data_IF_025991594737
#
_entry.id   IF_025991594737
#
_cell.length_a   1.000
_cell.length_b   1.000
_cell.length_c   1.000
_cell.angle_alpha   90.00
_cell.angle_beta   90.00
_cell.angle_gamma   90.00
#
_symmetry.space_group_name_H-M   'P 1'
#
loop_
_entity.id
_entity.type
_entity.pdbx_description
1 polymer ?
#
# COMPACT_ATOMS: atom_id res chain seq x y z
N UNK A 1 -49.82 -10.60 19.44
CA UNK A 1 -48.31 -10.87 20.65
C UNK A 1 -47.98 -10.56 21.33
N UNK A 2 -47.85 -10.99 22.93
CA UNK A 2 -47.76 -11.02 23.92
C UNK A 2 -46.29 -10.55 24.28
N UNK A 3 -46.04 -9.20 25.18
CA UNK A 3 -44.78 -8.76 25.29
C UNK A 3 -43.55 -9.42 25.22
N UNK A 4 -44.11 -10.62 26.21
CA UNK A 4 -42.58 -11.27 26.48
C UNK A 4 -42.42 -11.61 24.84
N UNK A 5 -43.05 -12.06 23.75
CA UNK A 5 -42.69 -12.23 22.53
C UNK A 5 -41.99 -11.27 22.01
N UNK A 6 -42.78 -10.38 21.69
CA UNK A 6 -42.33 -8.82 21.14
C UNK A 6 -40.86 -8.51 21.42
N UNK A 7 -40.47 -8.44 23.02
CA UNK A 7 -39.29 -8.44 23.84
C UNK A 7 -38.08 -9.56 23.11
N UNK A 8 -38.70 -10.80 23.28
CA UNK A 8 -37.57 -11.74 22.55
C UNK A 8 -37.25 -11.55 21.11
N UNK A 9 -37.89 -11.28 20.17
CA UNK A 9 -38.03 -11.14 18.95
C UNK A 9 -36.89 -9.78 18.87
N UNK A 10 -36.99 -8.65 19.03
CA UNK A 10 -36.26 -7.64 18.96
C UNK A 10 -34.68 -7.82 19.90
N UNK A 11 -35.05 -8.86 20.73
CA UNK A 11 -33.57 -9.17 21.53
C UNK A 11 -33.02 -9.67 20.31
N UNK A 12 -33.65 -10.72 19.58
CA UNK A 12 -32.65 -11.79 18.60
C UNK A 12 -32.32 -11.34 17.27
N UNK A 13 -32.87 -10.18 16.88
CA UNK A 13 -32.92 -9.26 15.97
C UNK A 13 -31.49 -8.29 16.34
N UNK A 14 -31.61 -7.86 17.11
CA UNK A 14 -30.61 -7.06 17.59
C UNK A 14 -29.20 -7.80 17.85
N UNK A 15 -29.21 -9.01 18.68
CA UNK A 15 -27.94 -9.81 18.64
C UNK A 15 -27.84 -10.26 17.09
N UNK A 16 -28.40 -10.64 15.79
CA UNK A 16 -27.97 -10.85 14.92
C UNK A 16 -27.39 -10.12 14.16
N UNK A 17 -28.01 -8.81 14.68
CA UNK A 17 -27.64 -7.47 13.54
C UNK A 17 -26.21 -7.39 14.43
N UNK A 18 -25.91 -7.19 15.66
CA UNK A 18 -24.98 -6.74 16.42
C UNK A 18 -23.85 -8.32 16.09
N UNK A 19 -23.66 -9.05 15.62
CA UNK A 19 -23.18 -10.18 15.24
C UNK A 19 -22.87 -9.58 14.04
N UNK A 20 -23.53 -9.67 12.88
CA UNK A 20 -22.99 -9.69 11.79
C UNK A 20 -22.52 -7.70 11.50
N UNK A 21 -22.54 -7.21 12.07
CA UNK A 21 -22.12 -5.66 12.10
C UNK A 21 -20.64 -6.03 12.68
N UNK A 22 -20.34 -6.69 13.86
CA UNK A 22 -19.19 -6.85 14.25
C UNK A 22 -18.18 -7.89 13.31
N UNK A 23 -18.75 -8.71 12.59
CA UNK A 23 -17.88 -9.36 11.70
C UNK A 23 -17.59 -9.08 10.31
N UNK A 24 -18.30 -7.32 10.41
CA UNK A 24 -17.17 -6.68 9.56
C UNK A 24 -15.60 -6.08 9.36
N UNK A 25 -14.95 -7.18 8.88
CA UNK A 25 -13.50 -6.98 8.59
C UNK A 25 -13.16 -5.58 7.99
N UNK A 26 -13.17 -4.96 9.21
CA UNK A 26 -12.60 -3.28 8.03
C UNK A 26 -10.52 -3.05 8.53
N UNK A 27 -10.73 -3.73 6.76
CA UNK A 27 -9.35 -3.59 6.41
C UNK A 27 -8.84 -2.36 6.61
N UNK A 28 -7.55 -1.99 7.37
CA UNK A 28 -6.69 -0.72 7.61
C UNK A 28 -5.65 -1.35 7.65
N UNK A 29 -4.73 -0.66 6.62
CA UNK A 29 -3.26 -0.47 6.57
C UNK A 29 -2.93 0.61 7.04
N UNK A 30 -1.76 1.03 8.29
CA UNK A 30 -1.30 2.42 8.57
C UNK A 30 -0.11 1.93 7.47
N UNK A 31 0.25 2.95 6.54
CA UNK A 31 1.53 2.87 6.07
C UNK A 31 2.41 4.76 6.05
N UNK A 32 3.35 4.36 6.74
CA UNK A 32 4.66 5.25 7.24
C UNK A 32 5.64 5.83 6.39
N UNK A 33 5.91 6.55 6.39
CA UNK A 33 7.05 7.19 5.19
C UNK A 33 8.58 7.61 6.46
N UNK A 34 9.88 7.11 6.48
CA UNK A 34 10.93 7.72 6.57
C UNK A 34 11.72 8.27 5.46
N UNK A 35 12.82 9.24 5.52
CA UNK A 35 13.58 9.85 4.98
C UNK A 35 14.87 9.34 4.50
N UNK A 36 15.49 9.19 3.87
CA UNK A 36 16.80 8.37 2.94
C UNK A 36 16.98 8.90 1.90
N UNK A 37 18.05 8.81 1.48
CA UNK A 37 18.88 9.59 0.28
C UNK A 37 18.23 9.39 -1.34
N UNK A 38 18.34 9.95 -1.70
CA UNK A 38 18.09 10.23 -3.56
C UNK A 38 19.09 9.63 -4.17
N UNK A 39 18.28 9.19 -5.48
CA UNK A 39 19.05 7.95 -6.45
C UNK A 39 18.90 9.12 -7.56
N UNK A 40 17.92 9.32 -8.03
CA UNK A 40 17.25 10.33 -9.18
C UNK A 40 16.32 11.57 -9.11
N UNK A 41 16.11 12.26 -9.36
CA UNK A 41 14.96 13.17 -9.84
C UNK A 41 14.63 13.00 -10.79
N UNK A 42 12.76 13.15 -11.01
CA UNK A 42 12.02 13.08 -12.14
C UNK A 42 11.21 14.59 -12.50
N UNK A 43 11.24 15.26 -14.01
CA UNK A 43 9.94 15.96 -13.83
C UNK A 43 8.17 15.53 -13.87
N UNK A 44 7.83 15.98 -12.16
CA UNK A 44 6.72 15.57 -12.23
C UNK A 44 5.57 16.25 -12.75
N UNK A 45 4.62 15.68 -13.47
CA UNK A 45 3.46 16.14 -14.76
C UNK A 45 2.94 16.40 -13.69
N UNK A 46 2.66 15.92 -12.47
CA UNK A 46 1.47 15.96 -11.68
C UNK A 46 1.56 17.57 -10.61
N UNK A 47 3.15 17.94 -10.50
CA UNK A 47 3.26 19.19 -9.90
C UNK A 47 4.27 20.18 -10.42
N UNK A 48 4.40 19.88 -11.65
CA UNK A 48 5.03 20.86 -12.75
C UNK A 48 6.21 21.44 -12.15
N UNK A 49 6.85 20.40 -11.09
CA UNK A 49 8.52 20.80 -10.59
C UNK A 49 9.37 19.37 -10.72
N UNK A 50 10.89 19.35 -10.30
CA UNK A 50 11.69 18.24 -10.37
C UNK A 50 11.40 17.72 -8.73
N UNK A 51 11.04 16.66 -8.73
CA UNK A 51 10.90 15.91 -7.66
C UNK A 51 12.00 14.71 -7.34
N UNK A 52 12.41 14.61 -6.08
CA UNK A 52 12.99 13.15 -5.93
C UNK A 52 12.45 11.87 -5.88
N UNK A 53 13.19 10.99 -6.56
CA UNK A 53 12.84 9.63 -6.70
C UNK A 53 13.75 8.74 -5.48
N UNK A 54 12.57 8.28 -4.77
CA UNK A 54 13.59 6.98 -3.64
C UNK A 54 14.13 7.78 -2.40
N UNK A 55 13.70 9.42 -2.00
CA UNK A 55 13.62 9.96 -0.97
C UNK A 55 12.59 9.23 0.32
N UNK A 56 12.01 8.40 0.40
CA UNK A 56 11.43 8.22 1.22
C UNK A 56 10.96 6.51 1.13
N UNK A 57 10.83 5.97 2.53
CA UNK A 57 10.88 4.42 2.47
C UNK A 57 9.46 4.12 3.18
N UNK A 58 8.67 3.56 2.49
CA UNK A 58 7.83 3.22 2.99
C UNK A 58 7.09 1.84 3.38
N UNK A 59 6.42 1.82 4.82
CA UNK A 59 6.34 0.75 5.77
C UNK A 59 4.90 0.31 6.52
N UNK A 60 4.50 -0.75 6.18
CA UNK A 60 3.85 -0.91 7.26
C UNK A 60 3.82 -0.88 8.52
N UNK A 61 3.37 -1.44 9.44
CA UNK A 61 3.48 -1.11 10.69
C UNK A 61 4.26 -2.76 11.41
N UNK A 62 3.78 -3.96 10.29
CA UNK A 62 4.76 -4.73 10.43
C UNK A 62 6.01 -5.26 9.57
N UNK A 63 6.44 -3.74 9.21
CA UNK A 63 7.95 -3.57 8.78
C UNK A 63 7.64 -3.97 7.47
N UNK A 64 6.61 -4.74 6.58
CA UNK A 64 6.63 -4.96 5.19
C UNK A 64 6.83 -3.81 4.13
N UNK A 65 8.02 -3.76 3.69
CA UNK A 65 8.08 -2.74 2.17
C UNK A 65 6.78 -2.32 1.53
N UNK A 66 6.70 -1.36 1.61
CA UNK A 66 5.54 -0.96 0.50
C UNK A 66 6.04 -0.38 -0.68
N UNK A 67 5.34 0.25 -1.80
CA UNK A 67 5.82 0.99 -3.02
C UNK A 67 4.82 2.01 -3.17
N UNK A 68 4.99 2.97 -3.39
CA UNK A 68 4.27 3.69 -4.26
C UNK A 68 3.71 3.08 -5.89
N UNK A 69 2.35 3.31 -5.91
CA UNK A 69 1.20 3.28 -7.36
C UNK A 69 1.26 4.61 -8.26
N UNK A 70 1.50 5.20 -7.12
CA UNK A 70 0.73 6.88 -7.94
C UNK A 70 2.22 7.88 -8.13
N UNK A 71 2.79 7.95 -9.39
CA UNK A 71 3.94 9.63 -9.16
C UNK A 71 3.65 10.63 -8.81
N UNK A 72 2.19 10.65 -8.65
CA UNK A 72 1.17 12.05 -8.52
C UNK A 72 0.99 12.18 -6.98
N UNK A 73 1.32 11.22 -6.09
CA UNK A 73 0.66 10.85 -4.91
C UNK A 73 1.68 11.20 -3.80
N UNK A 74 1.30 12.10 -2.69
CA UNK A 74 2.19 12.12 -1.37
C UNK A 74 2.71 11.34 -0.47
N UNK A 75 4.28 11.42 -0.29
CA UNK A 75 4.33 10.15 0.27
C UNK A 75 3.45 9.94 1.65
N UNK A 76 3.37 8.38 2.26
CA UNK A 76 2.12 8.17 3.33
C UNK A 76 2.72 9.16 4.58
N UNK A 77 1.93 9.45 5.51
CA UNK A 77 2.42 10.31 6.59
C UNK A 77 2.06 9.29 8.15
N UNK A 78 1.36 7.91 7.95
CA UNK A 78 1.13 7.16 8.69
C UNK A 78 -0.61 7.28 8.99
N UNK A 79 -1.36 7.58 7.46
CA UNK A 79 -2.82 7.39 7.33
C UNK A 79 -3.39 5.83 7.11
N UNK A 80 -4.35 5.53 7.54
CA UNK A 80 -4.65 3.90 7.49
C UNK A 80 -5.40 4.18 5.67
N UNK A 81 -4.77 2.82 4.67
CA UNK A 81 -5.23 2.54 3.96
C UNK A 81 -6.57 1.71 3.71
N UNK A 82 -7.82 1.53 3.37
CA UNK A 82 -8.67 0.93 3.72
C UNK A 82 -9.15 0.04 2.65
N UNK A 83 -8.78 0.36 0.94
CA UNK A 83 -8.40 -0.26 0.08
C UNK A 83 -7.82 -1.15 -0.34
N UNK A 84 -8.00 -2.30 -0.68
CA UNK A 84 -7.27 -3.39 -1.18
C UNK A 84 -7.03 -3.34 -2.86
N UNK A 85 -6.05 -2.65 -3.72
CA UNK A 85 -6.13 -2.74 -4.76
C UNK A 85 -5.56 -4.02 -5.65
N UNK A 86 -6.09 -4.62 -6.32
CA UNK A 86 -5.67 -6.02 -6.74
C UNK A 86 -4.40 -5.48 -8.05
N UNK A 87 -2.99 -5.85 -7.30
CA UNK A 87 -2.41 -6.15 -7.85
C UNK A 87 -2.45 -6.76 -9.57
N UNK A 88 -1.96 -6.53 -10.62
CA UNK A 88 -1.80 -7.62 -11.73
C UNK A 88 -0.75 -8.25 -11.47
N UNK A 89 -0.57 -8.97 -12.37
CA UNK A 89 0.70 -9.97 -12.50
C UNK A 89 2.11 -9.40 -12.99
N UNK A 90 1.78 -8.46 -13.64
CA UNK A 90 3.15 -7.49 -13.74
C UNK A 90 3.82 -6.84 -12.57
N UNK A 91 3.05 -6.25 -12.00
CA UNK A 91 3.67 -5.80 -10.65
C UNK A 91 3.77 -6.95 -9.90
N UNK A 92 3.48 -7.70 -10.00
CA UNK A 92 3.31 -9.10 -8.54
C UNK A 92 5.06 -9.50 -9.13
N UNK A 93 5.17 -9.96 -10.95
CA UNK A 93 6.70 -10.17 -11.27
C UNK A 93 7.06 -9.12 -10.96
N UNK A 94 7.26 -7.76 -11.05
CA UNK A 94 8.15 -6.83 -10.44
C UNK A 94 8.87 -6.89 -9.05
N UNK A 95 7.83 -7.23 -8.16
CA UNK A 95 7.70 -7.59 -6.74
C UNK A 95 9.06 -8.77 -6.66
N UNK A 96 8.38 -10.04 -6.75
CA UNK A 96 8.99 -11.27 -7.08
C UNK A 96 10.23 -11.35 -7.30
N UNK A 97 10.57 -10.36 -8.39
CA UNK A 97 11.97 -10.35 -8.77
C UNK A 97 13.16 -8.60 -8.14
N UNK A 98 12.12 -8.18 -7.88
CA UNK A 98 12.89 -6.77 -6.92
C UNK A 98 12.92 -7.36 -5.17
N UNK A 99 13.05 -5.92 -4.86
CA UNK A 99 13.31 -5.92 -3.47
C UNK A 99 11.85 -5.74 -2.41
N UNK A 100 11.88 -6.71 -1.34
CA UNK A 100 12.71 -7.38 -0.62
C UNK A 100 13.07 -8.78 -1.10
N UNK A 101 12.37 -9.17 -2.16
CA UNK A 101 12.27 -10.41 -2.48
C UNK A 101 14.29 -11.10 -3.01
N UNK A 102 14.73 -10.17 -3.12
CA UNK A 102 16.27 -9.69 -3.78
C UNK A 102 16.48 -8.75 -3.47
N UNK A 103 18.26 -8.63 -3.20
CA UNK A 103 19.04 -7.05 -2.87
C UNK A 103 19.66 -6.52 -4.19
N UNK A 104 19.55 -7.07 -4.95
CA UNK A 104 20.50 -6.30 -5.86
C UNK A 104 21.85 -6.75 -6.09
N UNK A 105 22.23 -7.44 -5.29
CA UNK A 105 23.95 -8.03 -5.40
C UNK A 105 24.48 -8.64 -6.47
N UNK A 106 23.84 -9.05 -7.15
CA UNK A 106 23.88 -9.72 -8.58
C UNK A 106 24.30 -8.76 -9.72
N UNK A 107 23.98 -7.62 -9.34
CA UNK A 107 24.31 -6.22 -9.54
C UNK A 107 25.10 -5.75 -9.72
N UNK A 108 25.59 -5.86 -8.65
CA UNK A 108 26.70 -5.05 -7.69
C UNK A 108 26.59 -3.51 -7.36
N UNK A 109 24.98 -3.72 -6.63
CA UNK A 109 24.18 -2.35 -5.75
C UNK A 109 24.03 -2.73 -4.92
N UNK A 110 23.71 -1.46 -3.41
CA UNK A 110 23.20 -1.84 -2.46
C UNK A 110 21.72 -2.40 -2.70
N UNK A 111 21.09 -2.80 -1.24
CA UNK A 111 19.74 -3.59 -0.53
C UNK A 111 18.82 -2.06 -1.20
N UNK A 112 19.52 -0.31 -1.11
CA UNK A 112 18.65 0.61 -1.14
C UNK A 112 18.66 0.93 -2.48
N UNK A 113 19.83 0.86 -2.96
CA UNK A 113 19.61 1.34 -4.91
C UNK A 113 18.93 0.09 -5.16
N UNK A 114 18.89 -1.28 -4.75
CA UNK A 114 17.67 -2.12 -5.67
C UNK A 114 16.21 -2.02 -5.55
N UNK A 115 16.13 -1.51 -4.09
CA UNK A 115 14.76 -1.19 -3.61
C UNK A 115 13.89 -0.04 -4.84
N UNK A 116 15.56 0.82 -4.87
CA UNK A 116 14.92 2.29 -5.25
C UNK A 116 14.47 1.79 -6.91
N UNK A 117 15.50 0.83 -7.57
CA UNK A 117 15.19 0.25 -9.11
C UNK A 117 13.81 -0.24 -9.07
N UNK A 118 13.22 -1.31 -8.02
CA UNK A 118 12.08 -1.91 -7.76
C UNK A 118 10.93 -0.91 -7.99
N UNK A 119 10.95 0.38 -7.36
CA UNK A 119 9.92 1.64 -7.19
C UNK A 119 9.80 2.26 -9.22
N UNK A 120 11.12 2.08 -9.34
CA UNK A 120 11.26 2.41 -10.90
C UNK A 120 10.52 2.01 -12.02
N UNK A 121 10.59 0.35 -11.38
CA UNK A 121 9.91 -0.65 -12.67
C UNK A 121 8.78 -0.58 -12.23
N UNK A 122 8.17 -0.28 -11.42
CA UNK A 122 6.78 -0.27 -10.98
C UNK A 122 6.00 1.03 -11.93
N UNK A 123 6.82 2.05 -11.88
CA UNK A 123 6.53 3.07 -12.23
C UNK A 123 6.21 3.16 -13.86
N UNK A 124 7.38 2.33 -14.72
CA UNK A 124 7.64 2.63 -15.95
C UNK A 124 6.55 1.45 -16.27
N UNK A 125 6.22 0.42 -15.68
CA UNK A 125 5.07 -0.54 -15.94
C UNK A 125 3.68 0.41 -16.29
N UNK A 126 3.54 1.06 -14.79
CA UNK A 126 2.16 1.48 -14.75
C UNK A 126 2.16 2.50 -16.21
N UNK A 127 2.97 3.68 -16.24
CA UNK A 127 3.12 4.21 -17.41
C UNK A 127 2.75 3.58 -18.93
N UNK A 128 2.68 2.37 -19.27
CA UNK A 128 2.69 1.59 -20.21
C UNK A 128 1.25 0.87 -20.31
N UNK A 129 0.43 1.08 -19.45
CA UNK A 129 -0.54 0.61 -19.61
C UNK A 129 -1.67 1.84 -19.62
N UNK A 130 -1.30 3.23 -19.65
CA UNK A 130 -2.04 4.48 -20.29
C UNK A 130 -1.60 4.67 -21.43
#
# INVERSE_FOLDING_TARGET
MSKRKRFKLITTITLIFTFLLTNIKVFAVEINSTDAESYLNYNSPTWGKVLPIGNHRYYAPDLRTCYCLNTGALNPTGQDYTEEIPLDGGIETIIYWGYPARDGSEWGISADEYRYCTQLAIWAYQKKQV
#
